data_IF_106780702805
#
_entry.id   IF_106780702805
#
_cell.length_a   1.000
_cell.length_b   1.000
_cell.length_c   1.000
_cell.angle_alpha   90.00
_cell.angle_beta   90.00
_cell.angle_gamma   90.00
#
_symmetry.space_group_name_H-M   'P 1'
#
loop_
_entity.id
_entity.type
_entity.pdbx_description
1 polymer ?
#
# COMPACT_ATOMS: atom_id res chain seq x y z
N UNK A 1 11.87 -5.94 11.02
CA UNK A 1 12.94 -6.26 12.03
C UNK A 1 13.32 -7.62 12.61
N UNK A 2 13.14 -7.96 13.48
CA UNK A 2 13.20 -9.35 14.58
C UNK A 2 12.18 -10.73 13.87
N UNK A 3 11.28 -9.56 12.96
CA UNK A 3 10.43 -11.20 12.31
C UNK A 3 10.83 -12.26 11.48
N UNK A 4 12.05 -11.92 10.88
CA UNK A 4 13.02 -12.75 10.45
C UNK A 4 14.46 -13.58 11.76
N UNK A 5 14.47 -12.51 12.51
CA UNK A 5 15.79 -12.70 13.55
C UNK A 5 17.19 -12.21 12.94
N UNK A 6 16.94 -11.47 11.69
CA UNK A 6 17.97 -11.15 11.34
C UNK A 6 17.36 -9.25 11.29
N UNK A 7 18.52 -8.46 11.34
CA UNK A 7 18.14 -6.86 11.19
C UNK A 7 19.10 -6.69 10.27
N UNK A 8 18.41 -5.87 9.07
CA UNK A 8 19.00 -5.59 7.62
C UNK A 8 19.80 -4.42 7.92
N UNK A 9 20.71 -3.71 7.30
CA UNK A 9 21.00 -2.33 7.15
C UNK A 9 20.16 -1.10 7.25
N UNK A 10 19.61 -1.67 6.67
CA UNK A 10 18.27 -0.53 5.93
C UNK A 10 17.53 -0.25 7.31
N UNK A 11 17.08 -0.98 7.92
CA UNK A 11 15.93 -1.38 8.90
C UNK A 11 17.19 -0.82 10.42
N UNK A 12 18.07 -1.01 10.56
CA UNK A 12 18.89 0.26 11.07
C UNK A 12 18.89 1.02 11.09
N UNK A 13 19.19 1.35 9.96
CA UNK A 13 19.28 3.19 9.46
C UNK A 13 18.15 3.96 9.47
N UNK A 14 16.89 3.28 9.52
CA UNK A 14 15.68 3.80 9.23
C UNK A 14 15.09 4.30 11.12
N UNK A 15 15.55 2.81 12.10
CA UNK A 15 15.56 2.92 13.89
C UNK A 15 16.70 4.01 13.89
N UNK A 16 17.62 3.92 13.63
CA UNK A 16 18.75 5.63 13.63
C UNK A 16 18.05 6.73 13.39
N UNK A 17 17.30 7.05 11.74
CA UNK A 17 16.95 8.36 11.49
C UNK A 17 15.75 8.59 12.29
N UNK A 18 14.82 7.87 13.22
CA UNK A 18 13.75 7.53 14.24
C UNK A 18 14.09 8.07 15.39
N UNK A 19 15.26 7.43 15.76
CA UNK A 19 16.25 7.96 17.35
C UNK A 19 16.89 8.98 17.34
N UNK A 20 17.29 9.15 16.03
CA UNK A 20 17.60 11.01 16.43
C UNK A 20 16.45 11.78 16.15
N UNK A 21 15.67 11.67 15.18
CA UNK A 21 14.58 12.89 15.16
C UNK A 21 13.36 12.62 16.25
N UNK A 22 13.67 11.63 17.43
CA UNK A 22 12.82 11.83 18.74
C UNK A 22 13.35 12.66 19.64
N UNK A 23 12.60 13.25 20.26
CA UNK A 23 12.72 14.15 21.68
C UNK A 23 13.57 13.23 22.65
N UNK A 24 13.74 11.85 22.77
CA UNK A 24 13.81 10.78 23.42
C UNK A 24 15.25 11.45 24.39
N UNK A 25 15.10 11.03 26.02
CA UNK A 25 16.34 11.20 26.96
C UNK A 25 17.34 10.21 26.10
N UNK A 26 18.46 10.58 26.75
CA UNK A 26 19.56 9.30 26.39
C UNK A 26 19.51 8.18 27.07
N UNK A 27 19.02 8.03 28.38
CA UNK A 27 18.45 7.12 28.84
C UNK A 27 17.85 5.94 27.94
N UNK A 28 16.51 6.47 27.03
CA UNK A 28 15.43 6.39 26.32
C UNK A 28 15.76 5.96 25.37
N UNK A 29 17.41 6.58 24.30
CA UNK A 29 17.38 6.13 23.57
C UNK A 29 18.84 5.15 23.82
N UNK A 30 18.88 5.03 24.16
CA UNK A 30 20.00 3.52 25.44
C UNK A 30 19.02 2.46 25.13
N UNK A 31 17.82 2.62 25.92
CA UNK A 31 17.08 1.70 26.12
C UNK A 31 16.27 1.03 24.99
N UNK A 32 16.14 2.17 24.18
CA UNK A 32 15.22 1.70 22.68
C UNK A 32 16.58 0.71 21.98
N UNK A 33 17.99 1.28 21.82
CA UNK A 33 18.52 0.49 21.12
C UNK A 33 19.26 -0.75 21.46
N UNK A 34 19.01 -1.03 22.96
CA UNK A 34 18.54 -2.59 23.83
C UNK A 34 17.55 -3.30 23.06
N UNK A 35 16.61 -2.42 23.26
CA UNK A 35 15.26 -3.31 22.37
C UNK A 35 15.41 -3.65 21.10
N UNK A 36 15.96 -2.89 20.31
CA UNK A 36 16.02 -3.19 18.91
C UNK A 36 16.99 -4.00 18.96
N UNK A 37 18.10 -4.06 19.43
CA UNK A 37 18.98 -5.19 19.02
C UNK A 37 18.69 -6.31 19.95
N UNK A 38 18.29 -6.82 20.85
CA UNK A 38 17.24 -8.14 21.20
C UNK A 38 16.33 -8.60 21.04
N UNK A 39 15.36 -7.63 19.76
CA UNK A 39 14.02 -8.24 20.07
C UNK A 39 13.05 -7.59 21.05
N UNK A 40 11.28 -7.31 20.60
CA UNK A 40 10.75 -7.16 21.65
C UNK A 40 9.48 -8.32 21.32
N UNK A 41 8.96 -9.08 22.58
CA UNK A 41 7.75 -9.93 21.95
C UNK A 41 5.88 -8.64 21.73
N UNK A 42 5.80 -9.74 20.59
CA UNK A 42 4.34 -8.77 20.71
C UNK A 42 3.51 -8.47 21.96
N UNK A 43 3.63 -9.40 22.90
CA UNK A 43 3.02 -9.39 23.80
C UNK A 43 3.42 -8.26 25.14
N UNK A 44 4.35 -7.85 24.71
CA UNK A 44 5.09 -6.88 25.78
C UNK A 44 5.02 -5.65 25.00
N UNK A 45 4.56 -5.38 24.17
CA UNK A 45 4.38 -3.89 23.46
C UNK A 45 3.20 -3.45 24.12
N UNK A 46 3.35 -2.60 25.09
CA UNK A 46 2.03 -1.59 25.76
C UNK A 46 1.70 -0.73 24.70
N UNK A 47 0.19 -1.22 24.53
CA UNK A 47 -0.69 -0.17 23.36
C UNK A 47 -1.26 0.76 24.54
N UNK A 48 -1.15 1.60 24.94
CA UNK A 48 -2.33 2.97 25.96
C UNK A 48 -3.54 2.24 25.41
N UNK A 49 -4.16 2.42 26.69
CA UNK A 49 -5.76 1.69 26.77
C UNK A 49 -6.94 3.28 26.51
N UNK A 50 -6.11 4.25 26.21
CA UNK A 50 -6.35 5.66 26.22
C UNK A 50 -6.38 6.15 24.43
N UNK A 51 -5.48 5.11 23.44
CA UNK A 51 -5.22 5.68 22.33
C UNK A 51 -6.44 5.66 21.33
N UNK A 52 -6.48 6.63 20.88
CA UNK A 52 -7.50 6.87 19.57
C UNK A 52 -7.20 5.85 18.68
N UNK A 53 -8.14 5.25 17.69
CA UNK A 53 -8.32 4.12 16.52
C UNK A 53 -7.13 5.16 15.21
N UNK A 54 -7.12 6.15 14.97
CA UNK A 54 -6.03 7.12 14.36
C UNK A 54 -4.26 6.60 15.20
N UNK A 55 -4.37 6.45 16.07
CA UNK A 55 -2.79 6.62 16.74
C UNK A 55 -2.46 5.25 16.29
N UNK A 56 -3.42 3.94 16.32
CA UNK A 56 -3.07 2.44 16.75
C UNK A 56 -3.13 2.42 14.86
N UNK A 57 -3.87 2.88 14.54
CA UNK A 57 -3.48 3.15 13.35
C UNK A 57 -2.56 3.44 11.60
N UNK A 58 -1.73 4.87 13.05
CA UNK A 58 -0.17 4.86 12.67
C UNK A 58 1.03 4.27 13.01
N UNK A 59 0.81 3.32 14.48
CA UNK A 59 1.54 2.56 14.39
C UNK A 59 1.45 1.36 13.36
N UNK A 60 0.20 1.19 13.37
CA UNK A 60 -0.11 -0.67 12.26
C UNK A 60 1.17 0.08 10.71
N UNK A 61 0.70 1.11 10.30
CA UNK A 61 1.36 1.82 8.95
C UNK A 61 3.27 2.06 8.91
N UNK A 62 2.99 2.40 10.79
CA UNK A 62 4.61 2.65 10.71
C UNK A 62 5.23 1.33 10.50
N UNK A 63 4.43 0.15 11.02
CA UNK A 63 5.09 -0.56 11.12
C UNK A 63 5.26 -1.73 9.72
N UNK A 64 4.13 -1.57 8.89
CA UNK A 64 3.93 -1.90 7.46
C UNK A 64 5.22 -1.27 6.91
N UNK A 65 5.68 0.06 7.24
CA UNK A 65 6.71 0.83 6.26
C UNK A 65 7.74 0.41 6.76
N UNK A 66 8.30 -0.31 7.82
CA UNK A 66 9.42 -0.79 8.56
C UNK A 66 9.79 -1.93 7.67
N UNK A 67 8.61 -2.75 7.78
CA UNK A 67 8.79 -4.13 7.42
C UNK A 67 8.87 -4.42 6.10
N UNK A 68 8.52 -3.16 5.31
CA UNK A 68 8.76 -2.80 3.65
C UNK A 68 10.07 -2.18 3.04
N UNK A 69 11.09 -1.81 4.51
CA UNK A 69 12.24 -0.96 4.38
C UNK A 69 13.20 -2.25 3.49
N UNK A 70 13.27 -3.68 3.96
CA UNK A 70 14.20 -4.66 2.52
C UNK A 70 12.99 -4.87 1.75
N UNK A 71 12.31 -4.10 1.66
CA UNK A 71 11.18 -4.62 -0.03
C UNK A 71 11.05 -5.91 -0.32
N UNK A 72 10.95 -6.70 0.20
CA UNK A 72 10.42 -7.89 0.44
C UNK A 72 9.65 -8.43 1.50
N UNK A 73 8.17 -8.85 1.39
CA UNK A 73 7.40 -8.82 2.55
C UNK A 73 7.18 -10.52 2.66
N UNK A 74 8.03 -10.93 3.48
CA UNK A 74 7.74 -12.59 3.84
C UNK A 74 7.02 -13.00 4.62
N UNK A 75 6.64 -14.26 4.25
CA UNK A 75 5.53 -14.67 5.14
C UNK A 75 5.82 -14.64 6.85
N UNK A 76 6.65 -14.74 6.92
CA UNK A 76 7.19 -14.39 8.54
C UNK A 76 6.55 -13.28 8.97
N UNK A 77 6.51 -11.92 7.99
CA UNK A 77 6.62 -11.32 8.20
C UNK A 77 4.86 -10.41 8.34
N UNK A 78 4.46 -11.14 6.80
CA UNK A 78 3.14 -11.28 6.83
C UNK A 78 2.13 -11.27 8.41
N UNK A 79 2.48 -12.94 8.76
CA UNK A 79 2.05 -13.24 10.33
C UNK A 79 2.29 -12.50 11.17
N UNK A 80 3.65 -11.90 11.10
CA UNK A 80 3.81 -10.42 12.36
C UNK A 80 2.81 -9.82 12.16
N UNK A 81 2.47 -9.06 11.03
CA UNK A 81 1.43 -7.57 10.89
C UNK A 81 -0.05 -8.21 10.78
N UNK A 82 -0.30 -9.27 10.94
CA UNK A 82 -1.73 -9.81 11.13
C UNK A 82 -1.34 -10.22 12.68
N UNK A 83 -0.91 -10.47 13.12
CA UNK A 83 -0.74 -10.60 14.64
C UNK A 83 -0.73 -8.98 14.93
N UNK A 84 0.28 -8.57 15.13
CA UNK A 84 0.24 -6.72 15.52
C UNK A 84 -1.40 -5.99 15.50
N UNK A 85 -1.29 -5.83 13.78
CA UNK A 85 -3.18 -5.80 13.61
C UNK A 85 -4.13 -6.30 14.57
N UNK A 86 -4.23 -7.02 15.26
CA UNK A 86 -4.98 -8.04 15.54
C UNK A 86 -4.75 -7.31 17.19
N UNK A 87 -3.50 -7.36 17.90
CA UNK A 87 -3.49 -6.81 18.63
C UNK A 87 -4.21 -5.41 18.98
N UNK A 88 -4.07 -4.71 17.95
CA UNK A 88 -4.51 -2.92 17.94
C UNK A 88 -5.74 -3.22 17.69
N UNK A 89 -6.58 -4.67 17.97
CA UNK A 89 -7.97 -4.48 17.26
C UNK A 89 -8.08 -4.17 16.06
N UNK A 90 -7.82 -4.25 15.00
CA UNK A 90 -8.06 -4.52 13.60
C UNK A 90 -7.82 -5.46 12.42
N UNK A 91 -9.20 -5.41 11.80
CA UNK A 91 -9.66 -6.83 11.26
C UNK A 91 -8.32 -7.04 10.01
N UNK A 92 -8.93 -8.33 9.50
CA UNK A 92 -7.58 -8.46 8.19
C UNK A 92 -7.92 -7.41 6.93
N UNK A 93 -9.22 -6.83 6.73
CA UNK A 93 -9.26 -5.90 5.61
C UNK A 93 -8.50 -4.53 6.02
N UNK A 94 -8.77 -3.96 7.00
CA UNK A 94 -8.51 -3.26 7.78
C UNK A 94 -6.69 -3.20 7.58
N UNK A 95 -6.18 -3.97 7.85
CA UNK A 95 -4.34 -4.48 7.65
C UNK A 95 -4.31 -4.12 5.75
N UNK A 96 -5.24 -4.76 5.47
CA UNK A 96 -5.41 -4.61 3.89
C UNK A 96 -5.06 -3.04 3.06
N UNK A 97 -5.93 -2.87 3.68
CA UNK A 97 -6.34 -1.29 3.48
C UNK A 97 -4.82 -0.56 3.67
N UNK A 98 -4.04 -0.56 4.77
CA UNK A 98 -3.03 0.35 5.26
C UNK A 98 -1.86 -0.47 4.32
N UNK A 99 -2.09 -1.55 4.31
CA UNK A 99 -0.58 -2.13 2.97
C UNK A 99 -0.93 -1.35 2.13
N UNK A 100 -2.13 -1.71 1.22
CA UNK A 100 -2.12 -0.57 0.28
C UNK A 100 -1.83 0.73 0.22
N UNK A 101 -2.50 1.30 1.45
CA UNK A 101 -2.20 2.81 1.17
C UNK A 101 -0.37 3.04 1.07
N UNK A 102 0.25 1.96 2.55
CA UNK A 102 1.60 2.53 2.64
C UNK A 102 2.48 1.93 0.81
N UNK A 103 2.26 1.28 0.63
CA UNK A 103 2.93 0.92 -0.73
C UNK A 103 2.59 2.08 -1.79
N UNK A 104 1.41 2.01 -1.92
CA UNK A 104 1.27 3.62 -2.74
C UNK A 104 1.57 4.75 -2.63
N UNK A 105 1.58 5.08 -1.47
CA UNK A 105 2.48 6.25 -0.54
C UNK A 105 3.89 6.05 -1.51
N UNK A 106 4.83 4.75 -1.07
CA UNK A 106 5.71 4.48 -1.59
C UNK A 106 6.12 4.54 -2.82
N UNK A 107 5.45 4.18 -4.11
CA UNK A 107 5.30 3.88 -4.78
C UNK A 107 4.96 5.42 -5.76
N UNK A 108 4.18 6.51 -5.45
CA UNK A 108 4.22 7.55 -5.94
C UNK A 108 4.98 8.43 -5.41
N UNK A 109 6.02 8.40 -4.08
CA UNK A 109 6.81 9.24 -3.72
C UNK A 109 8.33 8.91 -3.99
N UNK A 110 8.15 7.96 -4.82
CA UNK A 110 9.34 6.81 -5.10
C UNK A 110 10.77 7.77 -4.95
N UNK A 111 10.76 8.91 -6.15
CA UNK A 111 11.76 9.68 -6.45
C UNK A 111 12.52 10.32 -5.25
N UNK A 112 11.19 10.90 -4.62
CA UNK A 112 11.55 11.89 -3.25
C UNK A 112 12.32 11.07 -2.30
N UNK A 113 12.33 9.61 -2.17
CA UNK A 113 12.70 8.73 -1.18
C UNK A 113 13.84 8.54 -1.95
N UNK A 114 14.86 8.74 -2.94
CA UNK A 114 16.38 8.65 -3.78
C UNK A 114 17.11 7.99 -2.80
N UNK A 115 17.35 8.87 -1.00
CA UNK A 115 18.00 8.77 0.09
C UNK A 115 17.82 7.23 0.83
N UNK A 116 16.79 6.40 0.65
CA UNK A 116 16.07 5.30 0.96
C UNK A 116 17.00 4.11 0.20
N UNK A 117 17.62 4.38 -0.98
CA UNK A 117 18.23 3.61 -2.37
C UNK A 117 19.02 2.40 -1.58
N UNK A 118 18.86 1.60 -1.09
CA UNK A 118 19.62 0.20 -1.22
C UNK A 118 18.98 -0.65 -2.27
N UNK A 119 20.22 -1.27 -3.40
CA UNK A 119 20.31 -2.03 -4.18
C UNK A 119 18.85 -2.76 -4.79
N UNK A 120 18.13 -2.67 -4.64
CA UNK A 120 17.14 -3.23 -5.29
C UNK A 120 15.88 -2.50 -5.94
N UNK A 121 14.94 -3.50 -6.68
CA UNK A 121 14.17 -2.62 -7.32
C UNK A 121 12.61 -2.92 -7.32
N UNK A 122 12.05 -1.33 -7.48
CA UNK A 122 10.58 -1.00 -7.36
C UNK A 122 9.88 -2.50 -8.15
N UNK A 123 10.29 -3.03 -8.73
CA UNK A 123 8.95 -3.79 -9.66
C UNK A 123 8.69 -4.89 -8.97
N UNK A 124 8.94 -5.47 -7.51
CA UNK A 124 8.62 -6.65 -6.43
C UNK A 124 7.11 -5.64 -5.69
N UNK A 125 7.38 -4.40 -5.37
CA UNK A 125 6.86 -3.60 -4.60
C UNK A 125 5.43 -3.67 -5.95
N UNK A 126 5.65 -3.23 -6.93
CA UNK A 126 4.58 -2.73 -7.64
C UNK A 126 3.86 -4.03 -8.04
N UNK A 127 4.38 -4.80 -8.02
CA UNK A 127 3.82 -6.25 -8.75
C UNK A 127 2.84 -6.91 -7.65
N UNK A 128 3.17 -6.96 -6.35
CA UNK A 128 2.58 -7.04 -5.06
C UNK A 128 1.20 -5.80 -4.91
N UNK A 129 1.55 -4.73 -5.25
CA UNK A 129 0.80 -3.97 -5.01
C UNK A 129 -0.29 -3.86 -5.87
N UNK A 130 -0.20 -4.49 -7.44
CA UNK A 130 -0.74 -3.92 -8.39
C UNK A 130 -1.88 -5.66 -8.08
N UNK A 131 -1.23 -6.20 -7.63
CA UNK A 131 -2.14 -7.60 -7.43
C UNK A 131 -2.98 -7.29 -6.28
N UNK A 132 -2.56 -6.66 -5.20
CA UNK A 132 -3.81 -6.53 -4.39
C UNK A 132 -4.64 -5.29 -4.79
N UNK A 133 -4.70 -4.42 -5.54
CA UNK A 133 -5.27 -3.37 -6.07
C UNK A 133 -6.24 -4.14 -7.26
N UNK A 134 -5.70 -5.31 -7.32
CA UNK A 134 -6.83 -6.05 -8.46
C UNK A 134 -7.43 -6.88 -8.11
N UNK A 135 -7.29 -7.49 -6.49
CA UNK A 135 -7.94 -8.38 -5.91
C UNK A 135 -9.22 -7.12 -4.86
N UNK A 136 -9.08 -6.40 -5.35
CA UNK A 136 -9.47 -4.50 -4.33
C UNK A 136 -10.46 -4.37 -5.59
N UNK A 137 -10.22 -3.97 -6.98
CA UNK A 137 -11.05 -3.68 -7.95
C UNK A 137 -12.33 -5.15 -8.39
N UNK A 138 -11.69 -6.22 -8.09
CA UNK A 138 -12.49 -7.44 -8.10
C UNK A 138 -13.72 -7.15 -7.04
N UNK A 139 -13.27 -7.03 -5.51
CA UNK A 139 -14.76 -6.66 -4.50
C UNK A 139 -15.33 -5.68 -5.29
N UNK A 140 -15.04 -4.82 -5.51
CA UNK A 140 -15.81 -3.78 -5.68
C UNK A 140 -16.27 -3.38 -7.34
N UNK A 141 -16.57 -4.42 -7.92
CA UNK A 141 -16.58 -4.95 -9.38
C UNK A 141 -17.94 -4.14 -10.36
N UNK A 142 -18.88 -4.02 -9.41
CA UNK A 142 -20.39 -3.69 -9.39
C UNK A 142 -20.34 -2.85 -9.62
N UNK A 143 -19.45 -1.79 -8.56
CA UNK A 143 -19.68 -0.56 -8.63
C UNK A 143 -18.82 0.20 -9.29
N UNK A 144 -17.32 -0.45 -9.78
CA UNK A 144 -16.70 0.16 -11.02
C UNK A 144 -17.40 -0.07 -12.29
N UNK A 145 -17.75 -1.02 -12.45
CA UNK A 145 -18.54 -1.09 -14.03
C UNK A 145 -20.29 -0.30 -13.85
N UNK A 146 -20.45 0.27 -12.74
CA UNK A 146 -21.63 1.28 -12.85
C UNK A 146 -21.10 2.30 -13.13
N UNK A 147 -19.73 3.06 -12.15
CA UNK A 147 -19.25 3.88 -12.65
C UNK A 147 -18.10 4.26 -14.11
N UNK A 148 -18.42 3.10 -15.33
CA UNK A 148 -17.54 3.41 -16.30
C UNK A 148 -18.67 2.90 -16.95
N UNK A 149 -20.00 2.83 -16.88
CA UNK A 149 -21.27 3.01 -17.51
C UNK A 149 -21.77 4.16 -17.46
N UNK A 150 -21.80 4.97 -16.43
CA UNK A 150 -21.99 6.00 -16.26
C UNK A 150 -21.41 7.28 -17.71
N UNK A 151 -20.16 6.93 -17.84
CA UNK A 151 -19.32 7.67 -18.70
C UNK A 151 -18.89 6.91 -20.14
N UNK A 152 -20.17 7.67 -21.29
CA UNK A 152 -20.21 7.60 -22.81
C UNK A 152 -19.08 7.58 -23.13
N UNK A 153 -18.13 8.39 -23.25
CA UNK A 153 -17.00 8.55 -23.84
C UNK A 153 -16.00 7.13 -23.72
N UNK A 154 -15.92 7.46 -22.42
CA UNK A 154 -14.67 6.87 -21.43
C UNK A 154 -15.04 4.83 -21.76
N UNK A 155 -16.14 4.80 -21.96
CA UNK A 155 -16.50 3.31 -22.16
C UNK A 155 -16.47 3.26 -24.18
N UNK A 156 -16.53 4.12 -24.94
CA UNK A 156 -15.91 4.23 -25.80
C UNK A 156 -14.44 4.29 -26.20
N UNK A 157 -13.66 5.03 -25.68
CA UNK A 157 -12.39 4.70 -25.20
C UNK A 157 -11.46 3.12 -24.93
N UNK A 158 -12.67 3.02 -23.94
CA UNK A 158 -11.79 1.16 -23.30
C UNK A 158 -12.18 0.37 -24.64
N UNK A 159 -13.46 0.69 -25.27
CA UNK A 159 -13.56 -0.83 -26.35
C UNK A 159 -12.48 -0.50 -27.81
N UNK A 160 -12.10 0.70 -27.75
CA UNK A 160 -11.37 1.15 -29.28
C UNK A 160 -9.64 0.83 -28.75
N UNK A 161 -9.88 0.67 -26.83
CA UNK A 161 -8.11 0.56 -26.63
C UNK A 161 -7.78 -1.16 -26.75
N UNK A 162 -9.12 -1.79 -26.92
CA UNK A 162 -8.84 -3.03 -27.15
C UNK A 162 -8.64 -4.09 -28.67
N UNK A 163 -8.96 -2.85 -29.65
CA UNK A 163 -9.04 -3.48 -31.08
C UNK A 163 -8.02 -2.34 -31.47
N UNK A 164 -7.72 -1.12 -31.28
CA UNK A 164 -7.39 -0.04 -32.47
C UNK A 164 -6.00 0.28 -31.07
N UNK A 165 -5.24 0.91 -31.76
CA UNK A 165 -4.36 2.32 -31.09
C UNK A 165 -4.85 3.55 -31.30
N UNK A 166 -5.00 3.87 -29.58
CA UNK A 166 -5.28 5.10 -28.93
C UNK A 166 -4.19 6.67 -29.93
N UNK A 167 -4.77 7.59 -29.62
CA UNK A 167 -3.88 8.55 -29.72
C UNK A 167 -3.45 8.72 -28.36
N UNK A 168 -2.60 9.83 -28.23
CA UNK A 168 -1.94 10.25 -26.83
C UNK A 168 -2.93 11.08 -26.17
N UNK A 169 -3.55 11.86 -26.73
CA UNK A 169 -5.01 12.69 -26.47
C UNK A 169 -6.23 11.81 -25.60
N UNK A 170 -5.80 10.51 -26.80
CA UNK A 170 -6.87 9.51 -26.08
C UNK A 170 -6.51 8.85 -25.23
N UNK A 171 -5.36 8.14 -24.32
CA UNK A 171 -4.53 7.52 -24.44
C UNK A 171 -4.90 8.30 -22.13
N UNK A 172 -4.17 9.76 -22.52
CA UNK A 172 -4.60 10.60 -21.42
C UNK A 172 -5.77 10.78 -21.28
N UNK A 173 -6.86 10.65 -21.78
CA UNK A 173 -8.28 11.04 -21.85
C UNK A 173 -8.69 9.49 -20.86
N UNK A 174 -8.34 8.68 -21.30
CA UNK A 174 -8.30 7.19 -20.94
C UNK A 174 -7.91 6.89 -19.54
N UNK A 175 -6.42 6.68 -19.42
CA UNK A 175 -6.07 7.35 -17.98
C UNK A 175 -6.66 8.29 -16.87
N UNK A 176 -7.04 9.21 -17.18
CA UNK A 176 -7.74 10.17 -16.21
C UNK A 176 -9.25 9.46 -15.52
N UNK A 177 -9.88 9.38 -16.91
CA UNK A 177 -11.20 8.59 -16.23
C UNK A 177 -11.40 7.10 -15.74
N UNK A 178 -10.16 6.63 -15.90
CA UNK A 178 -10.46 5.19 -15.21
C UNK A 178 -9.72 5.58 -13.86
N UNK A 179 -8.65 6.86 -13.45
CA UNK A 179 -8.44 7.03 -12.38
C UNK A 179 -10.14 7.60 -11.38
N UNK A 180 -10.59 8.07 -12.48
CA UNK A 180 -11.64 9.15 -12.11
C UNK A 180 -12.71 8.13 -11.44
N UNK A 181 -13.20 7.04 -12.03
CA UNK A 181 -13.66 5.86 -11.66
C UNK A 181 -13.63 5.08 -10.31
N UNK A 182 -11.64 4.79 -10.02
CA UNK A 182 -11.38 4.30 -9.40
C UNK A 182 -11.42 4.99 -7.52
N UNK A 183 -11.29 6.08 -7.75
CA UNK A 183 -11.78 7.74 -6.89
C UNK A 183 -13.05 7.66 -6.62
N UNK A 184 -14.20 7.19 -7.46
CA UNK A 184 -15.11 7.10 -7.10
C UNK A 184 -15.60 6.18 -5.94
N UNK A 185 -14.80 4.84 -6.04
CA UNK A 185 -15.55 4.09 -4.95
C UNK A 185 -14.91 4.38 -3.57
N UNK A 186 -15.10 4.01 -2.61
CA UNK A 186 -14.96 4.44 -0.80
C UNK A 186 -13.46 3.86 -0.37
N UNK A 187 -13.09 2.45 -0.75
CA UNK A 187 -12.30 1.84 -0.49
C UNK A 187 -10.65 2.58 -1.37
N UNK A 188 -11.47 2.75 -2.68
CA UNK A 188 -9.57 3.16 -3.15
C UNK A 188 -9.55 4.77 -3.00
N UNK A 189 -10.71 5.86 -2.28
CA UNK A 189 -10.57 6.82 -1.63
C UNK A 189 -9.61 6.88 -0.24
N UNK A 190 -10.18 5.97 0.62
CA UNK A 190 -9.67 5.81 1.92
C UNK A 190 -7.97 5.19 1.48
N UNK A 191 -7.40 4.30 0.65
CA UNK A 191 -6.10 4.04 0.68
C UNK A 191 -4.99 5.01 -0.15
N UNK A 192 -5.75 5.89 -0.79
CA UNK A 192 -5.31 6.87 -1.71
C UNK A 192 -4.38 6.37 -2.80
N UNK A 193 -5.04 6.29 -4.15
CA UNK A 193 -4.45 5.82 -5.02
C UNK A 193 -3.10 6.37 -5.77
N UNK A 194 -1.71 5.80 -6.16
CA UNK A 194 -0.96 6.37 -6.46
C UNK A 194 -0.83 6.66 -8.21
N UNK A 195 -1.38 7.91 -8.31
CA UNK A 195 -1.72 8.31 -9.26
C UNK A 195 -0.64 8.55 -10.84
N UNK A 196 0.32 8.84 -10.43
CA UNK A 196 1.42 9.29 -10.79
C UNK A 196 1.93 7.76 -11.35
N UNK A 197 1.81 7.02 -10.33
CA UNK A 197 2.90 5.68 -10.45
C UNK A 197 1.85 4.77 -11.50
N UNK A 198 0.19 4.51 -11.59
CA UNK A 198 -0.30 3.92 -12.03
C UNK A 198 -0.38 4.32 -13.49
N UNK A 199 0.22 3.64 -14.32
CA UNK A 199 0.07 3.98 -15.85
C UNK A 199 -1.31 3.08 -16.64
N UNK A 200 -1.36 3.84 -17.97
CA UNK A 200 -2.47 3.08 -18.68
C UNK A 200 -2.76 1.80 -18.52
N UNK A 201 -1.62 1.17 -19.19
CA UNK A 201 -1.56 -0.80 -18.67
C UNK A 201 -1.84 -1.27 -17.81
N UNK A 202 -1.07 -0.83 -16.58
CA UNK A 202 -1.55 -1.08 -15.52
C UNK A 202 -2.96 -1.02 -14.93
N UNK A 203 -3.69 -0.06 -15.16
CA UNK A 203 -4.86 0.60 -15.47
C UNK A 203 -5.77 -0.52 -15.30
N UNK A 204 -5.56 -0.36 -16.98
CA UNK A 204 -6.24 -2.14 -18.10
C UNK A 204 -6.16 -3.34 -17.24
N UNK A 205 -4.73 -3.60 -17.13
CA UNK A 205 -4.58 -5.11 -16.24
C UNK A 205 -5.82 -4.41 -15.16
N UNK A 206 -5.88 -4.25 -14.28
CA UNK A 206 -6.65 -3.97 -12.76
C UNK A 206 -7.77 -4.06 -12.95
N UNK A 207 -8.08 -3.72 -13.68
CA UNK A 207 -9.87 -3.40 -14.15
C UNK A 207 -10.37 -4.68 -13.62
N UNK A 208 -12.04 -5.02 -12.80
CA UNK A 208 -12.58 -5.89 -13.15
C UNK A 208 -12.95 -6.33 -14.51
N UNK A 209 -12.89 -7.76 -14.68
CA UNK A 209 -13.22 -8.17 -16.11
C UNK A 209 -14.85 -8.27 -16.08
N UNK A 210 -15.57 -7.78 -16.68
CA UNK A 210 -16.91 -7.96 -17.53
C UNK A 210 -17.78 -9.33 -16.51
N UNK A 211 -18.21 -9.62 -16.08
CA UNK A 211 -18.91 -10.79 -15.81
C UNK A 211 -19.80 -11.04 -17.19
N UNK A 212 -19.50 -12.05 -17.18
CA UNK A 212 -19.93 -12.61 -18.46
C UNK A 212 -21.73 -12.95 -18.98
N UNK A 213 -22.23 -12.44 -17.69
CA UNK A 213 -23.53 -12.20 -17.59
C UNK A 213 -24.34 -11.17 -18.08
N UNK A 214 -23.95 -10.53 -18.42
CA UNK A 214 -24.49 -9.01 -19.40
C UNK A 214 -24.64 -8.91 -20.72
N UNK A 215 -25.55 -10.09 -21.62
CA UNK A 215 -25.52 -10.20 -22.68
C UNK A 215 -27.53 -10.06 -22.53
N UNK A 216 -27.96 -8.38 -22.78
CA UNK A 216 -29.53 -8.69 -22.96
C UNK A 216 -29.48 -8.15 -24.15
#
# INVERSE_FOLDING_TARGET
>A
AHANKNIEEEEQALFDFFLKSSHLSSSQKDEARRDFKNGISLADIYIPNQNSWLLKKFFLELAILTVWVDRKLEDTEMIFLKAFAKKMGFYEEDLGNSLLAVEGFILENWEQLNHLRTGHDLTDIGTEYLKRVKRTTDKNAIRINDELKKNTNLSKLLLKSKTEELSKEQQQQLHEGLISVLKAVPTFVIIGLPVSYLTLPMLLKILPQEEPNTRL
#
